data_IF_065890079809
#
_entry.id   IF_065890079809
#
_cell.length_a   1.000
_cell.length_b   1.000
_cell.length_c   1.000
_cell.angle_alpha   90.00
_cell.angle_beta   90.00
_cell.angle_gamma   90.00
#
_symmetry.space_group_name_H-M   'P 1'
#
loop_
_entity.id
_entity.type
_entity.pdbx_description
1 polymer ?
#
# COMPACT_ATOMS: atom_id res chain seq x y z
N UNK A 1 23.51 -6.89 -26.23
CA UNK A 1 22.70 -7.82 -25.32
C UNK A 1 21.80 -7.41 -24.81
N UNK A 2 20.96 -8.20 -24.67
CA UNK A 2 19.34 -8.24 -24.05
C UNK A 2 19.25 -8.87 -22.53
N UNK A 3 19.40 -7.17 -22.20
CA UNK A 3 19.58 -7.46 -20.50
C UNK A 3 18.14 -8.27 -20.15
N UNK A 4 18.21 -9.27 -19.31
CA UNK A 4 17.51 -10.13 -18.75
C UNK A 4 17.02 -9.75 -17.35
N UNK A 5 15.52 -9.63 -17.44
CA UNK A 5 15.04 -8.85 -15.99
C UNK A 5 14.77 -10.03 -15.32
N UNK A 6 15.42 -9.75 -14.07
CA UNK A 6 15.52 -10.33 -12.70
C UNK A 6 14.56 -10.62 -12.27
N UNK A 7 14.20 -11.40 -11.22
CA UNK A 7 13.17 -12.25 -11.08
C UNK A 7 11.74 -10.70 -10.47
N UNK A 8 12.32 -9.98 -9.90
CA UNK A 8 11.68 -8.88 -8.80
C UNK A 8 11.59 -8.12 -10.10
N UNK A 9 11.62 -7.35 -10.77
CA UNK A 9 11.58 -6.62 -12.22
C UNK A 9 10.36 -7.52 -12.88
N UNK A 10 10.23 -9.10 -12.96
CA UNK A 10 9.06 -9.57 -13.70
C UNK A 10 7.76 -9.58 -13.04
N UNK A 11 7.98 -9.78 -11.50
CA UNK A 11 6.91 -10.32 -10.86
C UNK A 11 6.08 -8.14 -10.74
N UNK A 12 6.96 -7.14 -10.52
CA UNK A 12 6.48 -6.09 -10.66
C UNK A 12 5.76 -5.44 -11.16
N UNK A 13 7.08 -6.06 -13.09
CA UNK A 13 5.50 -5.86 -14.17
C UNK A 13 4.44 -6.13 -14.03
N UNK A 14 4.37 -7.47 -13.67
CA UNK A 14 2.98 -7.91 -13.41
C UNK A 14 1.93 -7.26 -12.33
N UNK A 15 1.97 -7.04 -11.46
CA UNK A 15 1.74 -6.34 -10.41
C UNK A 15 1.57 -4.91 -11.20
N UNK A 16 2.05 -4.00 -11.68
CA UNK A 16 1.86 -2.89 -12.20
C UNK A 16 0.96 -3.06 -13.39
N UNK A 17 1.30 -4.08 -14.19
CA UNK A 17 -0.05 -4.20 -15.64
C UNK A 17 -1.41 -4.50 -14.90
N UNK A 18 -1.80 -4.83 -13.72
CA UNK A 18 -2.70 -5.93 -13.19
C UNK A 18 -3.47 -4.44 -12.12
N UNK A 19 -2.73 -3.50 -11.34
CA UNK A 19 -3.04 -2.23 -10.73
C UNK A 19 -3.04 -1.45 -11.76
N UNK A 20 -2.32 -1.08 -12.89
CA UNK A 20 -2.13 0.06 -13.85
C UNK A 20 -3.84 -0.06 -14.69
N UNK A 21 -4.15 -1.37 -14.74
CA UNK A 21 -5.56 -1.70 -15.72
C UNK A 21 -6.57 -0.71 -14.82
N UNK A 22 -6.95 -0.66 -13.58
CA UNK A 22 -7.95 -0.58 -12.28
C UNK A 22 -7.70 0.83 -11.62
N UNK A 23 -6.38 1.32 -12.23
CA UNK A 23 -6.27 2.59 -10.89
C UNK A 23 -6.52 3.64 -11.91
N UNK A 24 -6.56 4.79 -11.16
CA UNK A 24 -6.94 6.11 -11.88
C UNK A 24 -5.35 6.76 -12.50
N UNK A 25 -5.07 7.83 -13.72
CA UNK A 25 -3.99 7.98 -13.91
C UNK A 25 -3.36 8.45 -13.20
N UNK A 26 -3.88 9.39 -12.47
CA UNK A 26 -2.99 10.03 -11.15
C UNK A 26 -2.13 9.09 -10.08
N UNK A 27 -3.20 8.24 -9.57
CA UNK A 27 -2.52 7.27 -8.63
C UNK A 27 -1.07 6.60 -9.62
N UNK A 28 -1.34 6.54 -11.06
CA UNK A 28 -0.13 6.04 -11.81
C UNK A 28 0.74 6.85 -11.36
N UNK A 29 0.66 8.06 -11.95
CA UNK A 29 1.47 9.50 -11.52
C UNK A 29 2.79 9.44 -10.53
N UNK A 30 1.45 9.65 -9.30
CA UNK A 30 2.14 9.34 -7.64
C UNK A 30 2.66 8.34 -7.71
N UNK A 31 2.60 6.99 -7.97
CA UNK A 31 3.28 5.71 -7.47
C UNK A 31 5.38 5.66 -8.37
N UNK A 32 4.74 6.77 -9.44
CA UNK A 32 6.00 6.31 -10.98
C UNK A 32 7.33 7.90 -10.03
N UNK A 33 6.61 8.47 -8.73
CA UNK A 33 6.90 9.99 -8.16
C UNK A 33 7.56 10.98 -9.52
N UNK A 34 6.17 11.05 -10.44
CA UNK A 34 6.00 11.94 -11.44
C UNK A 34 4.79 13.29 -10.90
N UNK A 35 4.22 12.70 -9.82
CA UNK A 35 3.66 13.90 -9.37
C UNK A 35 3.66 13.56 -7.63
N UNK A 36 3.62 14.71 -6.60
CA UNK A 36 4.17 14.39 -5.07
C UNK A 36 2.70 13.51 -4.53
N UNK A 37 3.39 12.49 -4.19
CA UNK A 37 2.36 11.70 -3.24
C UNK A 37 1.76 12.45 -1.33
N UNK A 38 0.62 12.54 -1.28
CA UNK A 38 0.58 12.86 0.36
C UNK A 38 0.39 11.54 0.81
N UNK A 39 1.14 11.80 2.53
CA UNK A 39 0.54 10.38 3.49
C UNK A 39 -0.54 9.95 3.19
N UNK A 40 -1.77 10.19 3.25
CA UNK A 40 -3.44 9.70 2.73
C UNK A 40 -3.11 9.20 1.69
N UNK A 41 -2.41 9.46 0.33
CA UNK A 41 -2.20 8.93 -0.70
C UNK A 41 -1.68 7.50 -1.17
N UNK A 42 0.02 7.74 0.33
CA UNK A 42 0.82 6.75 0.25
C UNK A 42 0.02 5.43 1.24
N UNK A 43 -1.28 5.60 1.83
CA UNK A 43 -1.51 5.30 2.68
C UNK A 43 -2.73 3.98 2.09
N UNK A 44 -3.11 5.07 1.77
CA UNK A 44 -4.61 4.06 0.21
C UNK A 44 -3.85 3.06 -0.39
N UNK A 45 -2.85 4.05 -1.16
CA UNK A 45 -2.18 2.79 -2.54
C UNK A 45 -1.57 2.00 -1.67
N UNK A 46 -0.77 1.74 -0.44
CA UNK A 46 -0.26 0.60 0.09
C UNK A 46 -1.55 -0.42 0.99
N UNK A 47 -2.99 0.09 1.31
CA UNK A 47 -3.94 -0.83 1.88
C UNK A 47 -4.44 -1.45 0.48
N UNK A 48 -4.67 -0.74 -0.63
CA UNK A 48 -4.94 -1.05 -2.09
C UNK A 48 -3.75 -2.40 -2.35
N UNK A 49 -3.03 -2.30 -2.19
CA UNK A 49 -1.70 -2.80 -3.30
C UNK A 49 -1.67 -4.18 -2.05
N UNK A 50 -1.70 -4.32 -0.82
CA UNK A 50 -1.98 -5.35 0.34
C UNK A 50 -3.43 -5.55 0.05
N UNK A 51 -4.19 -5.23 -0.53
CA UNK A 51 -5.91 -6.00 -0.23
C UNK A 51 -5.91 -6.85 -1.97
N UNK A 52 -5.32 -6.31 -2.51
CA UNK A 52 -5.31 -6.92 -4.07
C UNK A 52 -4.06 -7.93 -3.95
N UNK A 53 -2.88 -8.39 -3.31
CA UNK A 53 -2.06 -9.09 -3.21
C UNK A 53 -0.49 -8.83 -3.83
N UNK A 54 -0.85 -7.31 -4.40
CA UNK A 54 0.17 -7.27 -5.20
C UNK A 54 1.26 -6.63 -4.06
N UNK A 55 2.12 -7.50 -3.93
CA UNK A 55 3.62 -7.74 -3.06
C UNK A 55 4.41 -7.22 -3.86
N UNK A 56 4.91 -6.85 -4.89
CA UNK A 56 6.08 -6.44 -5.46
C UNK A 56 5.51 -4.76 -5.98
N UNK A 57 4.44 -4.92 -6.33
CA UNK A 57 4.15 -3.11 -6.61
C UNK A 57 4.23 -2.75 -5.07
N UNK A 58 3.54 -3.42 -3.91
CA UNK A 58 3.16 -2.89 -2.71
C UNK A 58 5.14 -2.69 -2.01
N UNK A 59 5.49 -3.37 -2.32
CA UNK A 59 7.04 -3.34 -1.94
C UNK A 59 7.78 -2.24 -3.14
N UNK A 60 7.44 -1.63 -3.93
CA UNK A 60 8.13 -0.89 -4.57
C UNK A 60 7.37 0.25 -4.48
N UNK A 61 6.07 0.56 -3.66
CA UNK A 61 6.03 1.88 -3.38
C UNK A 61 6.56 2.31 -1.94
N UNK A 62 6.68 1.22 -1.33
CA UNK A 62 6.99 1.25 0.21
C UNK A 62 8.61 1.88 0.15
N UNK A 63 9.42 1.09 -0.66
CA UNK A 63 10.72 1.16 -1.02
C UNK A 63 11.10 2.92 -1.66
N UNK A 64 10.04 3.21 -2.62
CA UNK A 64 10.38 4.29 -3.26
C UNK A 64 9.74 6.17 -2.65
N UNK A 65 8.92 5.36 -1.36
CA UNK A 65 8.05 6.47 -1.06
C UNK A 65 7.94 6.75 0.58
N UNK A 66 8.04 5.00 1.01
CA UNK A 66 7.96 5.23 2.54
C UNK A 66 8.39 5.82 3.84
N UNK A 67 9.86 6.14 3.27
CA UNK A 67 10.67 7.28 3.73
C UNK A 67 10.65 8.38 4.02
N UNK A 68 9.51 8.78 3.43
CA UNK A 68 9.12 10.54 3.26
C UNK A 68 7.94 10.42 4.17
N UNK A 69 6.88 9.52 4.69
CA UNK A 69 5.70 9.37 5.47
C UNK A 69 6.22 9.01 7.09
N UNK A 70 7.44 8.45 7.06
CA UNK A 70 7.94 7.88 9.02
C UNK A 70 7.49 8.77 10.09
N UNK A 71 7.66 10.07 9.69
CA UNK A 71 6.57 10.75 10.90
C UNK A 71 5.27 10.61 11.12
N UNK A 72 4.57 10.82 10.06
CA UNK A 72 3.35 10.66 10.54
C UNK A 72 2.85 8.81 10.41
N UNK A 73 3.51 8.17 10.04
CA UNK A 73 3.45 6.85 10.48
C UNK A 73 3.23 6.68 11.95
N UNK A 74 4.11 7.04 12.69
CA UNK A 74 4.73 7.26 14.35
C UNK A 74 3.27 7.39 14.47
N UNK A 75 3.30 9.01 13.97
CA UNK A 75 2.08 9.61 14.90
C UNK A 75 0.70 9.16 14.42
N UNK A 76 0.34 8.57 13.67
CA UNK A 76 -0.83 7.73 13.38
C UNK A 76 -0.50 6.25 14.10
N UNK A 77 0.30 5.50 14.50
CA UNK A 77 0.38 4.38 15.57
C UNK A 77 0.68 4.62 16.55
N UNK A 78 0.60 5.92 16.94
CA UNK A 78 0.40 6.34 18.36
C UNK A 78 -1.00 6.66 18.77
N UNK A 79 -1.76 7.52 17.68
CA UNK A 79 -2.96 8.06 17.92
C UNK A 79 -3.94 6.51 17.93
N UNK A 80 -3.30 5.10 17.26
CA UNK A 80 -4.39 3.85 17.56
C UNK A 80 -3.81 3.34 18.78
N UNK A 81 -2.78 3.64 19.36
CA UNK A 81 -1.94 2.50 20.93
C UNK A 81 -3.35 3.41 21.23
N UNK A 82 -3.15 4.79 22.14
CA UNK A 82 -3.79 5.37 22.77
C UNK A 82 -5.56 5.67 23.55
N UNK A 83 -6.15 4.73 22.74
CA UNK A 83 -7.31 4.52 22.93
C UNK A 83 -7.98 5.80 22.83
N UNK A 84 -7.81 6.14 21.03
CA UNK A 84 -8.58 7.32 20.75
C UNK A 84 -9.61 7.81 20.01
N UNK A 85 -10.30 8.66 20.16
CA UNK A 85 -11.61 8.85 19.74
C UNK A 85 -11.42 9.37 18.66
N UNK A 86 -10.62 9.45 17.65
CA UNK A 86 -10.07 9.16 16.47
C UNK A 86 -10.71 8.46 15.81
N UNK A 87 -10.20 7.39 15.77
CA UNK A 87 -10.21 5.69 15.24
C UNK A 87 -11.24 5.26 14.70
N UNK A 88 -12.24 5.59 14.86
CA UNK A 88 -13.78 5.46 14.20
C UNK A 88 -13.89 6.33 12.75
N UNK A 89 -13.19 7.50 12.28
CA UNK A 89 -12.97 8.23 11.29
C UNK A 89 -12.19 7.76 10.46
N UNK A 90 -11.27 7.22 10.75
CA UNK A 90 -10.00 6.94 10.49
C UNK A 90 -10.47 5.34 9.51
N UNK A 91 -11.22 4.90 10.28
CA UNK A 91 -11.70 3.26 9.58
C UNK A 91 -12.58 3.84 8.93
N UNK A 92 -13.94 4.81 9.06
CA UNK A 92 -14.91 5.46 7.97
C UNK A 92 -13.79 5.93 6.61
N UNK A 93 -12.96 6.69 6.55
CA UNK A 93 -12.31 7.07 5.51
C UNK A 93 -11.32 5.78 5.00
N UNK A 94 -10.84 4.75 5.26
CA UNK A 94 -10.37 3.33 5.08
C UNK A 94 -11.78 2.89 3.93
N UNK A 95 -12.75 3.03 4.41
CA UNK A 95 -14.28 2.67 3.94
C UNK A 95 -14.09 3.61 2.97
N UNK A 96 -14.24 4.34 2.31
CA UNK A 96 -14.72 5.18 1.79
C UNK A 96 -13.88 5.23 0.69
N UNK A 97 -12.16 5.03 0.89
CA UNK A 97 -11.03 4.56 -0.55
C UNK A 97 -11.43 3.41 -0.66
N UNK A 98 -12.00 2.26 0.08
CA UNK A 98 -12.19 1.19 -1.11
C UNK A 98 -13.52 1.42 -1.76
N UNK A 99 -14.57 1.92 -0.97
CA UNK A 99 -15.62 2.17 -1.73
C UNK A 99 -15.86 2.82 -3.45
N UNK A 100 -15.03 3.55 -2.96
CA UNK A 100 -14.77 4.98 -4.36
C UNK A 100 -13.94 3.86 -5.45
N UNK A 101 -12.81 3.00 -5.25
CA UNK A 101 -11.97 2.09 -5.61
C UNK A 101 -13.00 1.40 -6.77
N UNK A 102 -13.89 0.02 -6.11
CA UNK A 102 -14.14 -0.61 -6.70
C UNK A 102 -15.23 -0.13 -8.12
N UNK A 103 -16.10 1.05 -7.49
CA UNK A 103 -16.48 1.98 -8.76
C UNK A 103 -15.94 2.51 -9.52
N UNK A 104 -14.68 2.32 -9.71
CA UNK A 104 -13.58 3.30 -10.87
C UNK A 104 -13.34 2.30 -11.68
N UNK A 105 -13.67 0.59 -11.30
CA UNK A 105 -13.58 -0.40 -12.46
C UNK A 105 -13.90 -0.34 -14.13
N UNK A 106 -12.85 -0.45 -15.06
CA UNK A 106 -13.21 -0.68 -16.27
C UNK A 106 -14.34 -1.10 -16.26
N UNK A 107 -15.32 -2.48 -15.92
CA UNK A 107 -16.34 -3.07 -15.79
C UNK A 107 -16.83 -3.92 -14.87
N UNK A 108 -18.27 -4.35 -14.92
CA UNK A 108 -19.48 -4.86 -13.64
C UNK A 108 -18.77 -5.84 -12.93
N UNK A 109 -17.75 -6.48 -14.13
CA UNK A 109 -17.41 -7.84 -13.32
C UNK A 109 -15.71 -7.79 -12.74
N UNK A 110 -14.90 -6.68 -13.17
CA UNK A 110 -13.55 -6.01 -11.97
C UNK A 110 -14.50 -5.59 -10.84
N UNK A 111 -15.69 -4.39 -11.37
CA UNK A 111 -16.15 -3.42 -9.91
C UNK A 111 -16.52 -4.40 -8.84
N UNK A 112 -17.48 -6.03 -9.53
CA UNK A 112 -17.39 -7.02 -8.45
C UNK A 112 -17.15 -7.78 -7.99
N UNK A 113 -15.66 -8.36 -8.28
CA UNK A 113 -14.98 -8.85 -7.93
C UNK A 113 -14.19 -7.86 -6.76
N UNK A 114 -13.54 -6.96 -7.17
CA UNK A 114 -12.92 -5.86 -5.66
C UNK A 114 -13.94 -5.90 -4.87
N UNK A 115 -15.35 -5.62 -5.23
CA UNK A 115 -15.58 -5.55 -3.92
C UNK A 115 -16.08 -6.26 -3.11
N UNK A 116 -15.85 -7.58 -3.87
CA UNK A 116 -16.02 -9.08 -2.90
C UNK A 116 -14.43 -9.16 -2.45
N UNK A 117 -13.25 -8.47 -2.72
CA UNK A 117 -12.42 -8.48 -2.21
C UNK A 117 -11.60 -7.85 -1.16
N UNK A 118 -12.64 -6.52 -1.30
CA UNK A 118 -12.52 -5.85 0.01
C UNK A 118 -13.69 -6.20 1.22
N UNK A 119 -14.62 -6.62 0.55
CA UNK A 119 -15.89 -7.16 1.58
C UNK A 119 -15.21 -8.39 2.57
N UNK A 120 -14.45 -8.95 2.07
CA UNK A 120 -13.80 -9.98 2.54
C UNK A 120 -12.86 -10.04 3.66
N UNK A 121 -11.93 -8.83 2.92
CA UNK A 121 -10.54 -8.87 3.56
C UNK A 121 -10.60 -7.77 4.97
N UNK A 122 -12.57 -7.18 4.66
CA UNK A 122 -12.29 -6.21 6.19
C UNK A 122 -13.18 -7.40 7.13
N UNK A 123 -13.72 -8.75 6.67
CA UNK A 123 -14.16 -9.79 7.55
C UNK A 123 -13.08 -10.41 7.98
N UNK A 124 -12.39 -10.80 7.12
CA UNK A 124 -11.38 -11.87 7.84
C UNK A 124 -10.21 -10.68 8.27
N UNK A 125 -10.37 -10.75 9.47
CA UNK A 125 -9.09 -10.37 10.11
C UNK A 125 -7.64 -11.05 9.82
N UNK A 126 -6.80 -10.72 9.38
CA UNK A 126 -5.36 -11.18 8.96
C UNK A 126 -4.80 -11.81 10.08
N UNK A 127 -4.89 -12.41 10.87
CA UNK A 127 -3.93 -13.56 11.60
C UNK A 127 -2.79 -13.85 11.28
N UNK A 128 -2.29 -12.48 11.27
CA UNK A 128 -0.63 -12.79 11.09
C UNK A 128 -0.45 -12.47 9.19
N UNK A 129 0.72 -11.06 9.21
CA UNK A 129 1.15 -11.04 8.24
C UNK A 129 1.57 -9.42 8.50
N UNK A 130 1.48 -8.38 9.32
CA UNK A 130 1.72 -7.31 9.21
C UNK A 130 3.46 -7.04 9.39
N UNK A 131 3.58 -7.79 7.64
CA UNK A 131 5.20 -6.91 7.36
C UNK A 131 6.09 -6.07 8.14
N UNK A 132 5.95 -5.74 9.70
CA UNK A 132 6.87 -5.20 9.89
C UNK A 132 7.83 -4.73 9.12
N UNK A 133 8.16 -3.81 7.71
CA UNK A 133 9.14 -3.19 7.48
C UNK A 133 10.26 -2.83 8.53
N UNK A 134 11.50 -3.62 8.50
CA UNK A 134 12.61 -3.41 10.01
C UNK A 134 12.43 -1.47 9.53
N UNK A 135 12.42 -0.57 10.58
CA UNK A 135 13.06 0.25 10.46
C UNK A 135 14.74 0.71 10.69
N UNK A 136 15.50 1.16 10.71
CA UNK A 136 16.61 1.07 10.45
C UNK A 136 17.74 0.09 11.82
N UNK A 137 18.27 -0.92 11.15
CA UNK A 137 18.98 -1.54 11.68
C UNK A 137 20.09 -0.82 12.88
N UNK A 138 19.72 -0.67 13.82
CA UNK A 138 20.46 0.50 15.32
C UNK A 138 21.66 -1.36 15.75
N UNK A 139 22.13 -2.04 15.34
CA UNK A 139 23.26 -2.82 15.36
C UNK A 139 24.22 -2.74 14.32
N UNK A 140 24.75 -1.42 13.85
CA UNK A 140 26.20 -1.63 12.87
C UNK A 140 26.77 -0.18 14.13
N UNK A 141 27.43 -0.83 14.85
CA UNK A 141 28.28 -0.09 15.66
C UNK A 141 28.67 -0.21 17.31
N UNK A 142 28.87 -1.26 17.50
CA UNK A 142 30.20 -1.99 18.48
C UNK A 142 30.93 -2.93 18.12
N UNK A 143 32.14 -2.67 17.14
CA UNK A 143 33.12 -3.64 17.11
C UNK A 143 33.92 -2.87 17.69
N UNK A 144 34.66 -3.68 18.87
CA UNK A 144 35.88 -3.67 19.09
C UNK A 144 37.17 -2.52 18.97
N UNK A 145 37.41 -1.89 19.81
CA UNK A 145 38.91 -1.44 20.17
C UNK A 145 38.56 -1.49 22.12
#
# INVERSE_FOLDING_TARGET
MKKKLSTFERHLMLDEILFYSICSDQDRQKILDQQPMTFQDFRRLSLLTDYLELEYLHRFIWDLHGYKFMDEMDQLYSQCTEDNEDLPEMLMETGHWLDDFWKQAPNITVSFLLRQIFSDGLKSRPKNNITLYPGPDKNKGKSSS
#
